data_IF_539818679510
#
_entry.id   IF_539818679510
#
_cell.length_a   1.000
_cell.length_b   1.000
_cell.length_c   1.000
_cell.angle_alpha   90.00
_cell.angle_beta   90.00
_cell.angle_gamma   90.00
#
_symmetry.space_group_name_H-M   'P 1'
#
loop_
_entity.id
_entity.type
_entity.pdbx_description
1 polymer ?
#
# COMPACT_ATOMS: atom_id res chain seq x y z
N UNK A 1 37.49 25.79 17.44
CA UNK A 1 37.22 24.31 18.00
C UNK A 1 36.57 24.02 17.43
N UNK A 2 35.85 23.72 16.25
CA UNK A 2 34.30 23.78 16.02
C UNK A 2 34.61 21.91 15.84
N UNK A 3 33.29 21.18 16.87
CA UNK A 3 32.50 19.91 17.09
C UNK A 3 31.84 19.70 15.89
N UNK A 4 31.91 19.25 15.27
CA UNK A 4 31.28 18.45 14.14
C UNK A 4 31.12 17.75 14.89
N UNK A 5 29.53 17.74 15.02
CA UNK A 5 28.32 16.82 15.79
C UNK A 5 27.69 16.34 14.50
N UNK A 6 28.64 14.69 14.39
CA UNK A 6 28.38 14.34 13.03
C UNK A 6 27.49 13.00 13.68
N UNK A 7 26.41 13.89 14.40
CA UNK A 7 24.58 13.32 14.27
C UNK A 7 24.54 12.67 13.60
N UNK A 8 24.83 10.98 13.17
CA UNK A 8 24.29 10.22 12.32
C UNK A 8 22.67 10.44 11.59
N UNK A 9 23.40 11.05 10.35
CA UNK A 9 22.14 11.20 9.53
C UNK A 9 21.86 9.92 8.81
N UNK A 10 22.29 9.08 9.11
CA UNK A 10 22.02 7.62 8.51
C UNK A 10 20.55 7.30 8.21
N UNK A 11 20.26 6.65 6.89
CA UNK A 11 19.06 6.39 6.88
C UNK A 11 17.92 5.92 7.57
N UNK A 12 18.53 5.22 8.53
CA UNK A 12 17.92 4.54 9.95
C UNK A 12 17.57 5.92 10.76
N UNK A 13 17.72 6.84 10.58
CA UNK A 13 17.37 8.01 11.48
C UNK A 13 16.36 9.26 10.90
N UNK A 14 15.98 8.71 9.17
CA UNK A 14 14.76 9.13 8.36
C UNK A 14 13.44 8.49 8.45
N UNK A 15 14.11 7.22 9.03
CA UNK A 15 13.17 5.84 9.18
C UNK A 15 11.94 5.78 10.66
N UNK A 16 12.86 6.74 11.32
CA UNK A 16 11.90 6.79 12.66
C UNK A 16 10.70 7.50 12.65
N UNK A 17 10.84 8.65 11.71
CA UNK A 17 10.00 10.29 10.88
C UNK A 17 8.89 9.55 9.85
N UNK A 18 9.80 8.60 8.99
CA UNK A 18 9.16 8.32 7.61
C UNK A 18 9.15 7.11 7.10
N UNK A 19 9.01 6.41 7.61
CA UNK A 19 9.26 4.61 8.04
C UNK A 19 7.55 4.00 8.29
N UNK A 20 7.65 3.41 9.14
CA UNK A 20 6.33 2.19 9.58
C UNK A 20 5.45 3.09 10.57
N UNK A 21 5.88 4.27 11.47
CA UNK A 21 5.19 5.23 12.27
C UNK A 21 4.47 6.19 11.45
N UNK A 22 5.02 6.70 10.15
CA UNK A 22 4.56 7.35 9.32
C UNK A 22 3.81 7.11 8.36
N UNK A 23 3.12 5.40 7.69
CA UNK A 23 2.98 4.59 7.77
C UNK A 23 1.59 4.29 8.54
N UNK A 24 1.79 4.04 9.52
CA UNK A 24 0.43 3.71 10.43
C UNK A 24 -0.44 4.65 10.81
N UNK A 25 0.28 6.17 10.69
CA UNK A 25 -0.21 7.59 10.85
C UNK A 25 -1.16 7.36 9.47
N UNK A 26 -0.49 7.41 8.64
CA UNK A 26 -1.46 7.75 7.08
C UNK A 26 -2.56 6.83 7.02
N UNK A 27 -2.10 5.66 7.58
CA UNK A 27 -3.46 4.68 7.69
C UNK A 27 -4.33 4.83 8.50
N UNK A 28 -4.25 5.18 9.32
CA UNK A 28 -4.96 5.34 10.86
C UNK A 28 -6.57 5.38 10.28
N UNK A 29 -7.32 6.67 9.62
CA UNK A 29 -7.93 7.62 9.39
C UNK A 29 -8.57 6.55 8.00
N UNK A 30 -7.94 5.93 7.33
CA UNK A 30 -8.46 5.01 6.36
C UNK A 30 -8.45 3.44 6.72
N UNK A 31 -7.59 3.08 8.07
CA UNK A 31 -8.23 1.49 8.41
C UNK A 31 -9.80 1.13 8.87
N UNK A 32 -10.54 2.22 9.50
CA UNK A 32 -12.04 2.02 9.95
C UNK A 32 -12.38 2.05 8.69
N UNK A 33 -12.53 3.14 7.65
CA UNK A 33 -13.09 2.72 6.75
C UNK A 33 -12.58 1.60 5.74
N UNK A 34 -11.81 1.10 5.44
CA UNK A 34 -11.33 -0.09 4.91
C UNK A 34 -12.02 -1.55 5.25
N UNK A 35 -11.94 -1.53 6.68
CA UNK A 35 -12.87 -2.26 7.07
C UNK A 35 -14.21 -2.92 6.98
N UNK A 36 -14.75 -0.90 7.33
CA UNK A 36 -16.49 -1.25 7.70
C UNK A 36 -16.70 -1.39 5.79
N UNK A 37 -16.31 -1.27 5.01
CA UNK A 37 -16.58 -1.12 3.75
C UNK A 37 -16.27 -2.76 3.20
N UNK A 38 -17.31 -3.60 3.74
CA UNK A 38 -17.92 -5.04 3.18
C UNK A 38 -17.96 -5.56 2.28
N UNK A 39 -16.01 -5.09 1.38
CA UNK A 39 -15.22 -5.44 0.46
C UNK A 39 -15.57 -7.10 -0.10
N UNK A 40 -15.18 -7.89 1.54
CA UNK A 40 -15.33 -9.32 1.35
C UNK A 40 -16.26 -9.77 2.20
N UNK A 41 -16.92 -10.78 1.54
CA UNK A 41 -17.88 -11.71 3.33
C UNK A 41 -17.15 -12.27 4.24
N UNK A 42 -17.85 -11.62 5.56
CA UNK A 42 -17.60 -11.91 6.76
C UNK A 42 -16.63 -13.02 7.42
N UNK A 43 -16.62 -14.05 6.62
CA UNK A 43 -16.32 -15.06 7.09
C UNK A 43 -14.67 -15.41 6.65
N UNK A 44 -13.82 -14.24 5.33
CA UNK A 44 -12.76 -14.20 4.91
C UNK A 44 -12.25 -13.49 5.68
N UNK A 45 -12.86 -12.16 6.30
CA UNK A 45 -12.09 -11.09 6.78
C UNK A 45 -11.46 -11.60 7.99
N UNK A 46 -11.37 -12.15 9.29
CA UNK A 46 -10.36 -12.31 10.38
C UNK A 46 -9.43 -12.85 9.83
N UNK A 47 -8.85 -13.61 8.79
CA UNK A 47 -7.64 -14.46 8.19
C UNK A 47 -6.81 -13.56 7.34
N UNK A 48 -7.96 -12.55 6.65
CA UNK A 48 -7.13 -12.03 5.24
C UNK A 48 -6.85 -10.54 6.45
N UNK A 49 -7.05 -10.23 7.42
CA UNK A 49 -6.84 -9.08 8.22
C UNK A 49 -5.31 -9.88 8.90
N UNK A 50 -4.92 -10.87 9.31
CA UNK A 50 -4.12 -10.95 9.60
C UNK A 50 -2.77 -10.74 8.68
N UNK A 51 -3.20 -11.68 7.50
CA UNK A 51 -2.01 -11.45 6.52
C UNK A 51 -1.87 -10.43 5.97
N UNK A 52 -2.82 -9.24 5.48
CA UNK A 52 -2.87 -7.72 5.07
C UNK A 52 -2.07 -7.28 6.17
N UNK A 53 -2.29 -6.98 7.38
CA UNK A 53 -1.45 -7.02 9.05
C UNK A 53 0.06 -7.24 8.52
N UNK A 54 0.87 -8.13 8.27
CA UNK A 54 2.36 -8.85 7.94
C UNK A 54 1.92 -8.02 6.44
N UNK A 55 1.70 -8.16 5.39
CA UNK A 55 2.18 -8.07 3.94
C UNK A 55 2.16 -6.27 3.74
N UNK A 56 1.52 -5.51 4.30
CA UNK A 56 1.93 -3.37 4.17
C UNK A 56 2.74 -3.52 4.46
N UNK A 57 3.24 -3.38 6.02
CA UNK A 57 4.72 -3.32 6.25
C UNK A 57 5.95 -3.83 5.87
N UNK A 58 5.38 -5.73 5.35
CA UNK A 58 6.79 -6.33 4.75
C UNK A 58 7.19 -5.06 3.00
N UNK A 59 5.87 -5.12 2.59
CA UNK A 59 5.67 -4.23 0.86
C UNK A 59 6.68 -2.72 1.53
N UNK A 60 6.27 -1.78 2.28
CA UNK A 60 6.88 -1.26 2.91
C UNK A 60 7.99 -0.82 2.29
N UNK A 61 8.79 -1.96 3.62
CA UNK A 61 10.05 -2.45 4.05
C UNK A 61 10.71 -2.77 2.42
N UNK A 62 10.44 -3.18 1.33
CA UNK A 62 10.42 -3.82 0.41
C UNK A 62 11.17 -2.41 -0.38
N UNK A 63 9.73 -1.98 -0.54
CA UNK A 63 9.45 -0.64 -1.46
C UNK A 63 10.39 0.26 -1.00
N UNK A 64 10.88 0.17 0.37
CA UNK A 64 11.75 1.80 0.95
C UNK A 64 13.48 1.19 0.57
N UNK A 65 13.90 -0.04 0.75
CA UNK A 65 15.26 -0.60 0.30
C UNK A 65 15.67 -0.34 -1.17
N UNK A 66 14.51 -0.79 -2.33
CA UNK A 66 14.63 -0.42 -3.74
C UNK A 66 14.37 0.64 -4.15
N UNK A 67 13.37 1.43 -3.74
CA UNK A 67 13.14 3.07 -4.25
C UNK A 67 13.87 4.42 -3.59
N UNK A 68 14.64 4.28 -2.33
CA UNK A 68 15.48 4.60 -1.29
C UNK A 68 16.19 5.73 -2.19
N UNK A 69 17.21 5.03 -3.31
CA UNK A 69 17.82 5.55 -4.19
C UNK A 69 17.80 5.39 -5.38
N UNK A 70 16.76 5.26 -6.27
CA UNK A 70 16.20 5.28 -7.19
C UNK A 70 15.70 6.97 -7.43
N UNK A 71 15.53 7.08 -9.15
CA UNK A 71 15.66 8.48 -9.49
C UNK A 71 14.32 8.67 -9.34
N UNK A 72 13.66 10.17 -9.25
CA UNK A 72 12.72 10.55 -8.62
C UNK A 72 11.20 10.17 -9.52
N UNK A 73 11.55 10.12 -11.12
CA UNK A 73 10.90 9.43 -11.85
C UNK A 73 10.56 7.86 -12.11
N UNK A 74 11.29 7.27 -11.64
CA UNK A 74 10.21 6.14 -11.32
C UNK A 74 9.86 6.24 -9.88
N UNK A 75 10.22 6.37 -9.29
CA UNK A 75 9.25 6.45 -7.55
C UNK A 75 8.11 7.39 -8.25
N UNK A 76 7.66 8.05 -9.51
CA UNK A 76 6.94 8.97 -9.69
C UNK A 76 5.78 7.50 -10.18
N UNK A 77 6.14 7.19 -11.63
CA UNK A 77 5.72 5.85 -12.04
C UNK A 77 5.43 4.45 -11.19
N UNK A 78 6.11 4.57 -10.05
CA UNK A 78 5.51 2.99 -9.05
C UNK A 78 4.27 3.73 -8.15
N UNK A 79 4.72 5.14 -8.03
CA UNK A 79 2.95 5.99 -7.29
C UNK A 79 1.91 5.68 -8.53
N UNK A 80 2.23 5.73 -9.71
CA UNK A 80 0.90 6.15 -10.12
C UNK A 80 0.38 4.45 -10.22
N UNK A 81 1.47 3.66 -10.69
CA UNK A 81 0.97 1.91 -10.98
C UNK A 81 0.24 2.06 -9.79
N UNK A 82 0.95 1.77 -8.33
CA UNK A 82 0.42 1.72 -7.66
C UNK A 82 -0.87 2.26 -7.04
N UNK A 83 -1.07 3.12 -7.69
CA UNK A 83 -2.56 3.90 -7.36
C UNK A 83 -3.62 3.53 -8.37
N UNK A 84 -3.02 3.46 -9.66
CA UNK A 84 -3.98 2.15 -10.63
C UNK A 84 -4.69 0.80 -10.29
N UNK A 85 -3.14 0.33 -9.68
CA UNK A 85 -3.54 -1.17 -9.46
C UNK A 85 -4.30 -0.76 -8.00
N UNK A 86 -4.48 -0.20 -6.92
CA UNK A 86 -5.84 -0.08 -6.09
C UNK A 86 -6.81 0.14 -5.97
N UNK A 87 -7.27 1.02 -7.14
CA UNK A 87 -8.29 1.52 -7.69
C UNK A 87 -8.95 0.17 -8.42
N UNK A 88 -7.97 -0.52 -9.17
CA UNK A 88 -8.50 -1.52 -10.15
C UNK A 88 -8.94 -2.83 -9.05
N UNK A 89 -8.38 -3.07 -8.23
CA UNK A 89 -8.73 -3.77 -6.98
C UNK A 89 -9.67 -3.28 -6.28
N UNK A 90 -9.67 -2.54 -5.78
CA UNK A 90 -11.39 -2.18 -5.36
C UNK A 90 -12.52 -2.35 -6.28
N UNK A 91 -12.23 -1.85 -7.38
CA UNK A 91 -13.22 -1.87 -8.84
C UNK A 91 -13.66 -4.11 -8.79
N UNK A 92 -12.10 -4.38 -8.63
CA UNK A 92 -12.57 -5.73 -9.09
C UNK A 92 -13.66 -6.82 -7.71
N UNK A 93 -13.25 -5.90 -6.91
CA UNK A 93 -13.38 -6.27 -5.04
C UNK A 93 -14.73 -6.54 -5.42
N UNK A 94 -15.09 -5.08 -5.96
CA UNK A 94 -16.39 -4.44 -5.96
C UNK A 94 -17.73 -5.20 -7.10
N UNK A 95 -17.35 -5.40 -7.98
CA UNK A 95 -17.55 -6.19 -9.45
C UNK A 95 -18.04 -8.09 -8.67
N UNK A 96 -16.92 -8.42 -8.66
CA UNK A 96 -17.09 -10.04 -7.88
C UNK A 96 -17.97 -9.98 -6.68
N UNK A 97 -18.11 -8.86 -5.72
CA UNK A 97 -18.98 -9.08 -4.86
C UNK A 97 -20.58 -8.67 -5.50
N UNK A 98 -20.64 -7.70 -6.38
CA UNK A 98 -22.36 -7.28 -7.05
C UNK A 98 -22.82 -8.24 -7.70
N UNK A 99 -21.70 -9.49 -8.75
CA UNK A 99 -22.16 -10.37 -9.39
C UNK A 99 -22.49 -11.48 -8.72
N UNK A 100 -21.85 -11.64 -7.59
CA UNK A 100 -22.66 -12.84 -6.68
C UNK A 100 -23.24 -12.54 -5.90
N UNK A 101 -23.30 -11.68 -5.07
CA UNK A 101 -24.48 -11.33 -4.50
C UNK A 101 -25.91 -11.03 -4.71
N UNK A 102 -25.97 -10.40 -6.38
CA UNK A 102 -27.44 -9.75 -6.79
C UNK A 102 -27.75 -11.31 -8.40
N UNK A 103 -26.68 -11.38 -9.28
CA UNK A 103 -26.74 -12.29 -10.56
C UNK A 103 -25.96 -13.58 -10.58
N UNK A 104 -25.76 -14.07 -9.85
CA UNK A 104 -24.74 -15.29 -10.44
C UNK A 104 -24.79 -16.20 -8.81
N UNK A 105 -25.33 -17.14 -8.97
CA UNK A 105 -24.79 -18.22 -7.78
C UNK A 105 -23.85 -19.45 -8.40
N UNK A 106 -22.67 -19.27 -8.22
CA UNK A 106 -21.45 -19.88 -8.74
C UNK A 106 -22.00 -21.51 -8.47
N UNK A 107 -21.53 -21.82 -9.92
CA UNK A 107 -21.22 -23.76 -9.60
C UNK A 107 -19.82 -23.90 -8.36
N UNK A 108 -19.89 -25.17 -8.42
CA UNK A 108 -18.39 -25.64 -7.44
C UNK A 108 -17.32 -25.00 -7.85
N UNK A 109 -17.26 -25.37 -9.59
CA UNK A 109 -15.73 -24.59 -10.16
C UNK A 109 -15.89 -23.50 -9.70
N UNK A 110 -16.49 -22.92 -10.40
CA UNK A 110 -16.72 -20.97 -10.00
C UNK A 110 -16.38 -20.61 -8.87
N UNK A 111 -16.89 -21.07 -7.57
CA UNK A 111 -16.76 -21.08 -6.07
C UNK A 111 -15.32 -21.46 -6.00
N UNK A 112 -14.58 -22.67 -6.62
CA UNK A 112 -13.02 -22.60 -5.83
C UNK A 112 -12.33 -21.79 -6.58
N UNK A 113 -12.66 -20.78 -8.10
CA UNK A 113 -11.83 -19.76 -8.47
C UNK A 113 -12.11 -18.42 -7.23
N UNK A 114 -13.42 -18.26 -7.12
CA UNK A 114 -13.75 -17.30 -6.21
C UNK A 114 -13.37 -17.07 -5.24
N UNK A 115 -12.75 -18.53 -4.23
CA UNK A 115 -12.30 -18.26 -3.33
C UNK A 115 -10.53 -17.97 -3.22
N UNK A 116 -10.13 -18.35 -4.23
CA UNK A 116 -8.89 -17.89 -4.78
C UNK A 116 -9.21 -16.28 -5.01
N UNK A 117 -9.22 -16.14 -6.13
CA UNK A 117 -9.45 -14.63 -6.78
C UNK A 117 -9.69 -13.55 -5.74
N UNK A 118 -10.45 -13.70 -4.96
CA UNK A 118 -11.20 -12.33 -3.92
C UNK A 118 -10.17 -12.18 -3.13
N UNK A 119 -9.57 -13.41 -2.04
CA UNK A 119 -8.52 -13.12 -1.03
C UNK A 119 -7.43 -12.15 -1.85
N UNK A 120 -6.73 -13.00 -3.28
CA UNK A 120 -6.10 -12.41 -4.18
C UNK A 120 -5.90 -10.99 -4.19
N UNK A 121 -7.55 -10.34 -4.86
CA UNK A 121 -8.06 -9.18 -5.18
C UNK A 121 -7.67 -8.16 -4.01
N UNK A 122 -7.95 -8.91 -2.90
CA UNK A 122 -8.02 -7.88 -1.47
C UNK A 122 -6.94 -7.68 -1.23
N UNK A 123 -6.14 -8.58 -0.90
CA UNK A 123 -4.69 -8.27 -0.59
C UNK A 123 -3.79 -7.20 -1.05
N UNK A 124 -4.20 -7.38 -2.49
CA UNK A 124 -3.53 -6.44 -4.15
C UNK A 124 -4.14 -4.87 -3.12
N UNK A 125 -4.86 -5.02 -2.51
CA UNK A 125 -5.52 -3.41 -1.99
C UNK A 125 -4.67 -2.86 -1.27
N UNK A 126 -4.45 -4.16 -0.44
CA UNK A 126 -3.37 -3.41 0.69
C UNK A 126 -2.06 -3.18 0.57
N UNK A 127 -1.35 -4.00 -0.27
CA UNK A 127 -0.04 -4.09 -0.74
C UNK A 127 0.17 -2.93 -2.25
N UNK A 128 -1.02 -2.71 -2.84
CA UNK A 128 -0.94 -1.32 -3.99
C UNK A 128 -1.10 -0.02 -3.05
N UNK A 129 -2.00 0.18 -2.16
CA UNK A 129 -2.11 0.57 -1.00
C UNK A 129 -0.70 0.92 -0.07
N UNK A 130 -0.32 0.57 0.32
CA UNK A 130 1.08 0.72 0.89
C UNK A 130 1.97 1.32 0.26
N UNK A 131 2.02 0.46 -0.84
CA UNK A 131 2.80 1.19 -2.20
C UNK A 131 2.57 2.56 -2.56
N UNK A 132 1.34 3.15 -2.56
CA UNK A 132 1.26 4.84 -2.74
C UNK A 132 1.42 5.33 -1.81
N UNK A 133 1.49 5.29 -0.24
CA UNK A 133 1.62 6.01 0.65
C UNK A 133 3.29 5.83 0.76
N UNK A 134 4.11 4.83 0.50
CA UNK A 134 5.64 4.81 0.50
C UNK A 134 6.47 5.75 -0.51
N UNK A 135 5.48 5.55 -1.66
CA UNK A 135 5.75 6.48 -3.20
C UNK A 135 5.48 7.93 -2.86
N UNK A 136 4.90 8.06 -2.32
CA UNK A 136 4.36 9.62 -1.77
C UNK A 136 5.07 10.17 -0.73
N UNK A 137 5.34 9.08 0.22
CA UNK A 137 6.37 9.74 1.33
C UNK A 137 8.03 9.69 1.23
N UNK A 138 8.20 9.30 0.11
CA UNK A 138 9.81 8.93 -0.63
C UNK A 138 9.63 10.49 -1.82
N UNK A 139 8.83 10.83 -2.11
CA UNK A 139 8.35 11.94 -2.95
C UNK A 139 8.34 13.38 -2.30
N UNK A 140 7.33 13.29 -1.20
CA UNK A 140 7.82 14.31 -0.33
C UNK A 140 9.12 14.77 0.42
N UNK A 141 9.73 13.48 0.70
CA UNK A 141 11.10 13.71 1.13
C UNK A 141 12.00 14.21 0.23
N UNK A 142 12.00 14.33 -1.01
CA UNK A 142 13.49 14.31 -2.04
C UNK A 142 12.66 15.83 -2.09
N UNK A 143 13.92 16.77 -1.43
CA UNK A 143 14.56 18.12 -1.87
C UNK A 143 14.07 18.18 -3.06
N UNK A 144 13.76 18.97 -3.79
CA UNK A 144 13.90 19.77 -5.49
C UNK A 144 15.05 20.35 -5.28
N UNK A 145 16.30 19.16 -6.19
CA UNK A 145 17.66 19.61 -6.07
C UNK A 145 17.20 21.00 -7.50
N UNK A 146 16.42 21.40 -8.11
CA UNK A 146 16.34 21.98 -9.46
C UNK A 146 15.69 23.53 -9.10
N UNK A 147 15.48 24.04 -8.00
CA UNK A 147 14.66 25.06 -8.17
C UNK A 147 15.90 26.39 -7.36
N UNK A 148 17.30 26.35 -7.86
CA UNK A 148 18.00 27.12 -7.33
C UNK A 148 18.61 28.05 -8.61
N UNK A 149 18.24 28.33 -9.56
CA UNK A 149 18.61 28.45 -11.44
C UNK A 149 17.47 29.20 -11.85
N UNK A 150 16.82 30.08 -11.38
CA UNK A 150 15.91 31.36 -12.34
C UNK A 150 16.23 32.38 -11.59
#
# INVERSE_FOLDING_TARGET
>A
MDQHDGSKSGPFAKWQIFGLPAFASALAPWYGKLIDASLIPEWYTPSLNIVASVLGPLVCFILWLTCANSSRHRVIGTAFLSLATFVLSIAACLVLTFTVDIFWYPDERSEMILRLLWPLAYLMIFVAFSSTVVSGLLLMGSPDVGRSRR
#
